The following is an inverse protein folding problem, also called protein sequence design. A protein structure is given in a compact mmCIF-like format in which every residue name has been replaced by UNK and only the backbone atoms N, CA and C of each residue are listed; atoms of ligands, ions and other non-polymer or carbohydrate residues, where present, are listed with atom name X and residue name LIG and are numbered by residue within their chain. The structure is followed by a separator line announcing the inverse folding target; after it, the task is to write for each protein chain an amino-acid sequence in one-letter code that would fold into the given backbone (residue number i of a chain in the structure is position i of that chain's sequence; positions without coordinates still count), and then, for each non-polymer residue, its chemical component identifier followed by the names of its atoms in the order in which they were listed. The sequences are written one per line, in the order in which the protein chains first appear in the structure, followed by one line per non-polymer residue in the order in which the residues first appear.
data_IF_549572975184
#
_entry.id   IF_549572975184
#
_cell.length_a   1.000
_cell.length_b   1.000
_cell.length_c   1.000
_cell.angle_alpha   90.00
_cell.angle_beta   90.00
_cell.angle_gamma   90.00
#
_symmetry.space_group_name_H-M   'P 1'
#
loop_
_entity.id
_entity.type
_entity.pdbx_description
1 polymer ?
#
# COMPACT_ATOMS: atom_id res chain seq x y z
N UNK A 1 -13.47 -11.75 -14.16
CA UNK A 1 -12.88 -9.99 -13.65
C UNK A 1 -12.96 -10.43 -12.22
N UNK A 2 -12.73 -10.20 -11.11
CA UNK A 2 -12.88 -10.29 -9.72
C UNK A 2 -13.51 -8.74 -9.39
N UNK A 3 -15.17 -8.53 -9.11
CA UNK A 3 -15.45 -7.35 -9.18
C UNK A 3 -15.31 -6.76 -7.70
N UNK A 4 -15.01 -7.24 -6.89
CA UNK A 4 -15.09 -6.78 -5.38
C UNK A 4 -13.50 -5.99 -5.81
N UNK A 5 -12.14 -6.69 -6.04
CA UNK A 5 -11.33 -5.69 -6.77
C UNK A 5 -11.38 -4.59 -7.59
N UNK A 6 -11.89 -4.52 -8.78
CA UNK A 6 -12.62 -3.82 -9.59
C UNK A 6 -13.70 -2.45 -8.76
N UNK A 7 -14.36 -3.03 -8.15
CA UNK A 7 -14.83 -2.10 -7.31
C UNK A 7 -14.16 -0.91 -6.26
N UNK A 8 -13.06 -2.05 -5.51
CA UNK A 8 -11.72 -1.24 -4.76
C UNK A 8 -11.16 -0.44 -5.74
N UNK A 9 -10.31 -0.47 -6.69
CA UNK A 9 -9.50 -0.04 -7.54
C UNK A 9 -9.99 1.26 -8.28
N UNK A 10 -11.56 1.29 -8.45
CA UNK A 10 -12.54 2.53 -8.67
C UNK A 10 -12.79 3.37 -7.50
N UNK A 11 -12.89 3.22 -6.01
CA UNK A 11 -13.23 3.90 -4.82
C UNK A 11 -11.76 3.88 -4.16
N UNK A 12 -10.83 3.46 -4.04
CA UNK A 12 -9.28 3.51 -3.60
C UNK A 12 -8.92 4.46 -3.25
N UNK A 13 -9.47 6.10 -4.04
CA UNK A 13 -8.92 7.23 -3.57
C UNK A 13 -10.24 8.04 -2.67
N UNK A 14 -11.57 7.90 -2.71
CA UNK A 14 -12.41 7.81 -1.59
C UNK A 14 -12.94 7.42 -0.38
N UNK A 15 -11.77 6.23 -0.24
CA UNK A 15 -12.20 4.72 0.98
C UNK A 15 -12.10 5.84 1.78
N UNK A 16 -12.80 6.31 2.90
CA UNK A 16 -13.00 6.60 4.38
C UNK A 16 -11.97 6.02 5.01
N UNK A 17 -10.78 5.58 6.09
CA UNK A 17 -10.09 4.45 6.23
C UNK A 17 -10.60 4.96 7.75
N UNK A 18 -10.79 3.58 8.37
CA UNK A 18 -11.20 3.24 9.90
C UNK A 18 -9.86 3.35 10.48
N UNK A 19 -9.15 4.48 11.16
CA UNK A 19 -8.11 4.81 11.88
C UNK A 19 -7.93 3.62 12.78
N UNK A 20 -9.10 3.18 13.76
CA UNK A 20 -9.25 2.52 14.43
C UNK A 20 -8.75 1.16 14.22
N UNK A 21 -8.99 0.35 12.89
CA UNK A 21 -8.84 -1.12 12.59
C UNK A 21 -7.83 -1.12 11.80
N UNK A 22 -7.11 -0.23 11.57
CA UNK A 22 -5.59 -0.23 10.88
C UNK A 22 -4.26 -0.14 11.61
N UNK A 23 -3.75 -1.29 10.56
CA UNK A 23 -2.47 -1.94 11.38
C UNK A 23 -1.51 -0.43 11.55
N UNK A 24 -0.73 -0.03 12.33
CA UNK A 24 0.14 0.75 12.50
C UNK A 24 0.91 1.18 11.24
N UNK A 25 1.90 1.97 10.78
CA UNK A 25 2.65 1.83 9.98
C UNK A 25 4.12 0.98 10.18
N UNK A 26 4.49 -0.33 9.87
CA UNK A 26 5.34 -0.62 10.36
C UNK A 26 6.89 -0.37 9.97
N UNK A 27 6.87 1.26 8.99
CA UNK A 27 7.99 1.55 8.19
C UNK A 27 7.41 2.76 8.10
N UNK A 28 7.78 3.65 9.11
CA UNK A 28 7.61 5.21 8.87
C UNK A 28 8.42 6.09 8.48
N UNK A 29 9.79 5.46 8.50
CA UNK A 29 10.74 6.26 8.35
C UNK A 29 10.85 6.12 6.66
N UNK A 30 10.62 5.61 5.93
CA UNK A 30 10.12 6.13 4.36
C UNK A 30 8.65 5.62 3.58
N UNK A 31 7.58 5.19 4.62
CA UNK A 31 6.95 4.81 3.97
C UNK A 31 5.31 6.19 4.35
N UNK A 32 4.77 7.19 3.84
CA UNK A 32 4.41 7.69 4.49
C UNK A 32 2.80 7.52 4.55
N UNK A 33 2.34 7.38 6.17
CA UNK A 33 1.14 7.23 6.62
C UNK A 33 -0.13 7.13 5.39
N UNK A 34 0.02 8.07 4.36
CA UNK A 34 -1.17 8.08 3.32
C UNK A 34 -1.24 6.96 2.09
N UNK A 35 -0.12 6.26 2.04
CA UNK A 35 0.45 5.41 0.90
C UNK A 35 0.19 3.94 1.76
N UNK A 36 0.47 3.83 3.32
CA UNK A 36 0.52 2.93 4.44
C UNK A 36 -0.87 2.72 4.19
N UNK A 37 -1.93 3.81 4.54
CA UNK A 37 -3.25 3.55 4.56
C UNK A 37 -3.89 2.97 2.69
N UNK A 38 -3.78 3.37 1.82
CA UNK A 38 -3.61 2.90 0.91
C UNK A 38 -3.04 1.33 0.53
N UNK A 39 -2.34 0.86 1.38
CA UNK A 39 -1.36 -0.34 0.99
C UNK A 39 -2.10 -1.17 2.11
N UNK A 40 -2.53 -0.90 3.15
CA UNK A 40 -3.47 -1.46 4.50
C UNK A 40 -4.71 -1.84 3.84
N UNK A 41 -5.44 -1.27 3.18
CA UNK A 41 -7.07 -1.50 2.67
C UNK A 41 -6.40 -2.68 1.40
N UNK A 42 -5.79 -2.20 1.05
CA UNK A 42 -5.14 -3.44 -0.69
C UNK A 42 -4.92 -5.00 -0.02
N UNK A 43 -3.86 -5.16 1.35
CA UNK A 43 -4.10 -5.86 1.92
C UNK A 43 -5.25 -6.63 2.66
N UNK A 44 -6.54 -6.15 2.80
CA UNK A 44 -7.60 -7.10 3.49
C UNK A 44 -8.12 -7.50 2.91
N UNK A 45 -8.01 -7.66 1.32
CA UNK A 45 -8.26 -7.93 0.09
C UNK A 45 -7.88 -9.50 0.10
N UNK A 46 -8.64 -10.90 0.16
CA UNK A 46 -8.29 -12.35 0.14
C UNK A 46 -6.95 -12.32 -0.71
N UNK A 47 -7.13 -11.86 -1.84
CA UNK A 47 -5.99 -12.56 -2.84
C UNK A 47 -4.89 -11.32 -2.89
N UNK A 48 -4.46 -10.56 -1.68
CA UNK A 48 -3.72 -9.60 -1.56
C UNK A 48 -3.06 -9.89 -0.02
N UNK A 49 -3.69 -10.49 0.62
CA UNK A 49 -2.79 -10.99 2.07
C UNK A 49 -1.33 -11.28 2.29
N UNK A 50 -0.68 -11.90 0.82
CA UNK A 50 0.26 -12.78 1.01
C UNK A 50 1.18 -11.39 0.84
N UNK A 51 0.75 -10.03 0.34
CA UNK A 51 1.41 -8.81 0.12
C UNK A 51 2.52 -8.52 2.11
N UNK A 52 1.52 -8.55 2.67
CA UNK A 52 1.73 -8.22 4.12
C UNK A 52 2.80 -9.45 4.64
N UNK A 53 3.08 -10.74 4.34
CA UNK A 53 4.04 -11.39 4.45
C UNK A 53 4.81 -11.26 3.76
N UNK A 54 5.03 -10.77 2.55
CA UNK A 54 6.13 -9.98 2.04
C UNK A 54 6.71 -9.13 2.50
N UNK A 55 6.21 -7.91 2.73
CA UNK A 55 7.00 -6.43 3.40
C UNK A 55 7.39 -7.12 4.52
N UNK A 56 7.15 -8.05 5.24
CA UNK A 56 7.80 -8.55 6.70
C UNK A 56 8.88 -9.39 6.16
N UNK A 57 8.67 -10.22 4.97
CA UNK A 57 10.48 -11.48 4.95
C UNK A 57 11.19 -9.95 3.87
N UNK A 58 10.68 -9.28 2.47
CA UNK A 58 11.80 -8.26 1.90
C UNK A 58 11.23 -6.61 2.26
N UNK A 59 11.97 -6.50 3.40
CA UNK A 59 11.58 -4.98 3.59
C UNK A 59 12.50 -3.81 2.81
N UNK A 60 13.38 -4.57 2.55
CA UNK A 60 14.73 -3.75 1.79
C UNK A 60 14.42 -3.19 0.79
N UNK A 61 13.72 -4.76 0.18
CA UNK A 61 13.34 -4.74 -1.39
C UNK A 61 12.22 -3.82 -1.95
N UNK A 62 11.22 -3.73 -0.77
CA UNK A 62 10.06 -2.92 -0.92
C UNK A 62 10.47 -1.37 -0.60
N UNK A 63 11.95 -1.64 0.09
CA UNK A 63 11.91 0.31 0.24
C UNK A 63 12.78 0.94 -1.08
N UNK A 64 13.53 -0.22 -1.60
CA UNK A 64 14.29 0.30 -2.97
C UNK A 64 13.08 0.45 -3.72
N UNK A 65 12.51 -0.81 -4.31
CA UNK A 65 11.76 -0.36 -4.98
C UNK A 65 10.38 0.95 -5.16
N UNK A 66 10.15 1.29 -3.77
CA UNK A 66 9.04 2.43 -3.38
C UNK A 66 10.56 4.08 -3.85
N UNK A 67 11.51 3.71 -3.18
CA UNK A 67 12.60 4.44 -4.05
C UNK A 67 12.74 4.94 -5.39
N UNK A 68 12.29 4.09 -6.15
CA UNK A 68 12.86 4.16 -7.48
C UNK A 68 11.52 4.68 -8.11
N UNK A 69 10.46 4.85 -7.38
CA UNK A 69 9.35 4.92 -7.97
C UNK A 69 9.33 6.54 -7.83
N UNK A 70 9.58 7.09 -6.73
CA UNK A 70 9.87 8.32 -6.34
C UNK A 70 10.66 9.26 -7.11
N UNK A 71 11.76 8.37 -7.47
CA UNK A 71 12.50 9.15 -8.49
C UNK A 71 12.35 9.19 -9.74
N UNK A 72 11.19 8.39 -9.96
CA UNK A 72 10.97 8.49 -11.28
C UNK A 72 10.00 9.41 -11.54
N UNK A 73 9.12 9.64 -10.09
CA UNK A 73 7.97 10.67 -10.40
C UNK A 73 8.91 12.31 -10.55
N UNK A 74 10.19 12.10 -9.71
CA UNK A 74 10.29 13.79 -9.95
C UNK A 74 11.04 13.98 -11.04
N UNK A 75 11.53 12.77 -12.09
CA UNK A 75 12.11 13.33 -13.52
C UNK A 75 11.26 13.38 -14.82
N UNK A 76 9.74 13.71 -13.84
CA UNK A 76 9.18 14.00 -14.82
C UNK A 76 7.65 14.99 -15.13
N UNK A 77 8.22 15.75 -13.91
CA UNK A 77 8.02 17.21 -13.56
C UNK A 77 8.45 18.49 -13.88
#
# INVERSE_FOLDING_TARGET
INHEEYQFFIRANTLTIDRETQFSNPFPTWLNETRWDQMSELIRLPDYRFLRDSFDQFPKDWKEWYATILIRTQKTA
#
